data_IF_904289265051
#
_entry.id   IF_904289265051
#
_cell.length_a   1.000
_cell.length_b   1.000
_cell.length_c   1.000
_cell.angle_alpha   90.00
_cell.angle_beta   90.00
_cell.angle_gamma   90.00
#
_symmetry.space_group_name_H-M   'P 1'
#
loop_
_entity.id
_entity.type
_entity.pdbx_description
1 polymer ?
#
# COMPACT_ATOMS: atom_id res chain seq x y z
N UNK A 1 -21.62 29.81 -21.66
CA UNK A 1 -21.25 29.07 -20.11
C UNK A 1 -21.07 28.33 -19.12
N UNK A 2 -22.01 27.35 -19.44
CA UNK A 2 -21.98 26.53 -18.35
C UNK A 2 -20.35 25.51 -18.28
N UNK A 3 -19.79 25.43 -19.35
CA UNK A 3 -18.50 24.26 -19.42
C UNK A 3 -17.25 25.60 -19.04
N UNK A 4 -17.30 26.68 -19.47
CA UNK A 4 -16.48 27.52 -18.60
C UNK A 4 -16.42 27.65 -17.09
N UNK A 5 -17.32 27.80 -16.56
CA UNK A 5 -17.48 27.80 -15.10
C UNK A 5 -16.78 26.20 -14.67
N UNK A 6 -17.56 25.34 -15.39
CA UNK A 6 -17.10 24.24 -14.76
C UNK A 6 -15.43 23.50 -14.80
N UNK A 7 -14.21 23.92 -16.10
CA UNK A 7 -12.86 24.05 -16.37
C UNK A 7 -12.53 24.63 -15.33
N UNK A 8 -13.12 26.23 -14.50
CA UNK A 8 -12.53 26.85 -14.04
C UNK A 8 -12.96 26.45 -12.09
N UNK A 9 -13.77 26.17 -12.22
CA UNK A 9 -13.89 25.18 -10.78
C UNK A 9 -12.92 23.75 -11.06
N UNK A 10 -13.02 22.97 -11.86
CA UNK A 10 -12.13 21.86 -11.76
C UNK A 10 -10.32 22.48 -11.69
N UNK A 11 -9.80 23.44 -12.36
CA UNK A 11 -8.70 24.00 -12.05
C UNK A 11 -8.94 24.50 -11.15
N UNK A 12 -9.65 25.38 -9.97
CA UNK A 12 -9.62 25.83 -8.99
C UNK A 12 -9.55 24.67 -7.41
N UNK A 13 -10.54 23.15 -7.75
CA UNK A 13 -10.65 22.22 -7.15
C UNK A 13 -8.84 21.71 -7.06
N UNK A 14 -8.60 21.40 -8.30
CA UNK A 14 -7.00 20.69 -8.80
C UNK A 14 -5.73 21.96 -7.94
N UNK A 15 -5.87 22.84 -7.75
CA UNK A 15 -5.09 24.25 -7.14
C UNK A 15 -4.84 24.02 -5.31
N UNK A 16 -6.19 23.56 -5.11
CA UNK A 16 -6.28 23.62 -3.42
C UNK A 16 -5.89 22.42 -3.31
N UNK A 17 -5.90 21.25 -4.18
CA UNK A 17 -5.82 19.88 -4.18
C UNK A 17 -4.26 19.85 -3.85
N UNK A 18 -3.54 20.48 -4.66
CA UNK A 18 -2.22 20.27 -4.84
C UNK A 18 -1.51 20.98 -3.56
N UNK A 19 -1.85 22.36 -3.12
CA UNK A 19 -1.59 22.78 -1.65
C UNK A 19 -2.00 22.48 -0.68
N UNK A 20 -3.14 21.29 -0.90
CA UNK A 20 -3.24 20.50 0.31
C UNK A 20 -2.28 19.30 0.52
N UNK A 21 -1.79 18.94 -0.83
CA UNK A 21 -0.91 17.82 -0.77
C UNK A 21 0.29 18.57 0.05
N UNK A 22 0.81 19.52 -0.95
CA UNK A 22 1.92 19.91 0.24
C UNK A 22 2.12 20.56 1.47
N UNK A 23 0.79 20.67 1.95
CA UNK A 23 1.39 21.23 3.27
C UNK A 23 1.09 19.67 3.83
N UNK A 24 -0.02 18.39 3.50
CA UNK A 24 0.04 17.21 4.07
C UNK A 24 1.78 16.68 4.23
N UNK A 25 2.24 16.77 3.00
CA UNK A 25 3.83 16.50 3.01
C UNK A 25 4.75 17.16 4.22
N UNK A 26 4.54 18.34 4.68
CA UNK A 26 5.20 19.13 5.61
C UNK A 26 4.92 18.18 6.97
N UNK A 27 2.90 18.60 7.37
CA UNK A 27 2.65 17.58 8.41
C UNK A 27 3.76 16.04 7.99
N UNK A 28 3.40 15.40 7.50
CA UNK A 28 4.00 13.83 7.29
C UNK A 28 5.87 13.98 7.60
N UNK A 29 6.77 15.10 7.38
CA UNK A 29 7.97 15.23 7.50
C UNK A 29 7.99 15.29 9.25
N UNK A 30 6.89 15.94 9.91
CA UNK A 30 7.31 16.34 11.78
C UNK A 30 6.55 15.56 12.06
N UNK A 31 5.32 15.12 11.61
CA UNK A 31 4.18 13.84 12.64
C UNK A 31 4.66 12.19 12.59
N UNK A 32 5.53 11.92 11.42
CA UNK A 32 5.63 10.94 10.76
C UNK A 32 4.34 10.26 9.59
N UNK A 33 4.60 9.45 9.39
CA UNK A 33 3.64 8.79 8.03
C UNK A 33 2.44 7.96 8.81
N UNK A 34 2.10 7.13 9.74
CA UNK A 34 1.50 6.60 10.59
C UNK A 34 0.00 7.82 10.78
N UNK A 35 0.59 8.97 11.18
CA UNK A 35 -0.02 9.92 11.57
C UNK A 35 -1.12 10.52 10.29
N UNK A 36 -0.11 10.98 8.97
CA UNK A 36 -1.35 11.61 8.32
C UNK A 36 -1.54 10.76 7.85
N UNK A 37 -1.36 8.92 7.46
CA UNK A 37 -2.41 8.01 6.86
C UNK A 37 -3.81 7.86 7.47
N UNK A 38 -3.75 8.12 8.88
CA UNK A 38 -4.55 7.47 9.82
C UNK A 38 -5.58 9.03 9.64
N UNK A 39 -5.24 10.25 9.42
CA UNK A 39 -5.98 11.68 9.78
C UNK A 39 -6.48 12.47 8.53
N UNK A 40 -5.52 11.70 7.42
CA UNK A 40 -5.79 12.08 6.01
C UNK A 40 -5.88 11.35 4.91
N UNK A 41 -5.01 10.59 4.95
CA UNK A 41 -5.53 9.68 3.44
C UNK A 41 -6.67 8.86 3.61
N UNK A 42 -6.96 8.26 4.84
CA UNK A 42 -7.39 7.07 4.89
C UNK A 42 -9.00 7.83 5.46
N UNK A 43 -9.29 9.21 5.11
CA UNK A 43 -10.49 9.74 5.82
C UNK A 43 -11.16 9.89 4.76
N UNK A 44 -12.89 9.71 5.02
CA UNK A 44 -13.49 9.97 4.27
C UNK A 44 -13.86 11.18 3.35
N UNK A 45 -13.39 12.30 3.89
CA UNK A 45 -13.68 13.82 3.24
C UNK A 45 -12.62 13.71 2.24
N UNK A 46 -11.06 12.72 2.16
CA UNK A 46 -10.02 12.84 1.36
C UNK A 46 -10.47 12.04 0.24
N UNK A 47 -11.01 10.75 0.64
CA UNK A 47 -11.70 9.98 -0.47
C UNK A 47 -13.00 10.45 -1.54
N UNK A 48 -13.78 11.21 -0.93
CA UNK A 48 -14.86 12.12 -1.43
C UNK A 48 -14.39 13.34 -1.84
N UNK A 49 -13.25 13.82 -2.33
CA UNK A 49 -12.57 15.03 -2.92
C UNK A 49 -11.85 14.31 -3.93
N UNK A 50 -11.38 13.07 -3.58
CA UNK A 50 -10.94 12.33 -4.92
C UNK A 50 -12.23 12.39 -6.26
N UNK A 51 -13.29 11.59 -5.43
CA UNK A 51 -14.39 11.01 -5.83
C UNK A 51 -15.00 12.20 -6.61
N UNK A 52 -15.39 13.37 -6.36
CA UNK A 52 -15.70 14.61 -7.00
C UNK A 52 -14.74 15.29 -7.91
N UNK A 53 -13.66 15.20 -7.94
CA UNK A 53 -11.99 15.76 -9.24
C UNK A 53 -12.85 14.27 -9.96
N UNK A 54 -12.87 12.93 -9.98
CA UNK A 54 -13.41 11.97 -10.64
C UNK A 54 -14.60 12.37 -11.47
N UNK A 55 -15.73 12.72 -10.91
CA UNK A 55 -16.93 12.55 -11.38
C UNK A 55 -17.21 13.83 -11.96
N UNK A 56 -16.43 15.60 -11.70
CA UNK A 56 -15.85 15.99 -12.77
C UNK A 56 -15.07 15.91 -13.76
N UNK A 57 -14.44 15.22 -13.97
CA UNK A 57 -13.42 14.90 -15.31
C UNK A 57 -14.67 14.04 -15.72
N UNK A 58 -15.31 12.77 -15.31
CA UNK A 58 -16.30 12.51 -16.17
C UNK A 58 -17.16 12.87 -17.26
N UNK A 59 -17.78 14.20 -16.54
CA UNK A 59 -19.11 15.08 -16.94
C UNK A 59 -18.07 16.19 -17.79
N UNK A 60 -16.66 16.26 -17.82
CA UNK A 60 -16.17 17.04 -18.82
C UNK A 60 -15.40 16.44 -20.21
N UNK A 61 -15.49 14.93 -19.94
CA UNK A 61 -15.25 14.24 -21.20
C UNK A 61 -16.25 13.76 -21.98
N UNK A 62 -17.79 13.71 -21.25
CA UNK A 62 -19.25 13.51 -21.74
C UNK A 62 -19.61 14.68 -22.55
N UNK A 63 -19.47 16.09 -22.09
CA UNK A 63 -19.67 17.19 -22.60
C UNK A 63 -18.57 17.54 -23.71
N UNK A 64 -17.57 17.22 -23.32
CA UNK A 64 -16.88 17.57 -24.33
C UNK A 64 -16.94 16.92 -25.84
N UNK A 65 -17.28 15.77 -25.38
CA UNK A 65 -17.68 14.78 -27.01
C UNK A 65 -16.46 14.28 -27.07
N UNK A 66 -15.22 13.65 -26.01
CA UNK A 66 -14.04 13.59 -26.11
C UNK A 66 -14.13 12.00 -26.27
N UNK A 67 -14.79 10.75 -26.76
CA UNK A 67 -14.81 10.15 -27.53
C UNK A 67 -14.90 10.11 -29.11
N UNK A 68 -15.12 11.34 -29.38
CA UNK A 68 -14.70 11.27 -30.55
C UNK A 68 -12.64 11.55 -31.16
N UNK A 69 -12.48 12.27 -30.28
CA UNK A 69 -10.57 12.17 -30.02
C UNK A 69 -10.17 11.23 -28.63
N UNK A 70 -9.61 9.88 -29.77
CA UNK A 70 -9.32 8.86 -28.97
C UNK A 70 -7.96 8.97 -28.10
N UNK A 71 -6.76 9.81 -28.80
CA UNK A 71 -6.08 9.81 -27.77
C UNK A 71 -6.14 10.41 -26.31
N UNK A 72 -7.06 11.51 -26.44
CA UNK A 72 -7.46 12.31 -25.18
C UNK A 72 -8.77 11.59 -24.33
N UNK A 73 -8.97 10.54 -24.77
CA UNK A 73 -10.05 9.75 -24.24
C UNK A 73 -8.57 8.70 -23.66
N UNK A 74 -7.88 8.26 -23.99
CA UNK A 74 -7.55 7.09 -23.36
C UNK A 74 -6.78 7.47 -22.03
N UNK A 75 -6.12 8.73 -22.52
CA UNK A 75 -5.13 9.56 -21.53
C UNK A 75 -6.05 9.69 -20.34
N UNK A 76 -7.31 9.92 -20.76
CA UNK A 76 -8.01 10.73 -19.10
C UNK A 76 -8.87 9.50 -18.65
N UNK A 77 -8.78 8.62 -19.28
CA UNK A 77 -9.43 7.15 -18.99
C UNK A 77 -8.50 6.61 -18.72
N UNK A 78 -7.59 6.46 -18.55
CA UNK A 78 -6.34 5.72 -17.55
C UNK A 78 -6.38 6.39 -16.34
N UNK A 79 -6.55 7.79 -16.13
CA UNK A 79 -6.19 8.28 -14.95
C UNK A 79 -7.40 7.81 -14.04
N UNK A 80 -8.67 7.86 -14.66
CA UNK A 80 -9.78 7.59 -14.01
C UNK A 80 -9.99 5.73 -13.56
N UNK A 81 -9.49 4.86 -14.71
CA UNK A 81 -8.91 3.61 -14.51
C UNK A 81 -8.10 3.24 -13.16
N UNK A 82 -6.67 4.05 -13.12
CA UNK A 82 -5.91 4.09 -11.92
C UNK A 82 -6.35 4.30 -11.00
N UNK A 83 -7.19 5.15 -10.93
CA UNK A 83 -8.05 5.45 -9.54
C UNK A 83 -9.20 4.84 -8.79
N UNK A 84 -10.02 4.02 -10.15
CA UNK A 84 -10.78 3.11 -9.36
C UNK A 84 -9.83 1.72 -8.84
N UNK A 85 -8.69 1.29 -9.68
CA UNK A 85 -7.95 0.28 -9.08
C UNK A 85 -7.50 0.70 -7.95
N UNK A 86 -7.04 1.67 -7.60
CA UNK A 86 -6.55 2.12 -6.01
C UNK A 86 -7.24 1.90 -4.86
N UNK A 87 -8.73 2.48 -5.53
CA UNK A 87 -10.04 2.72 -4.42
C UNK A 87 -10.39 1.41 -4.37
N UNK A 88 -10.07 0.20 -4.93
CA UNK A 88 -10.70 -1.43 -4.61
C UNK A 88 -9.36 -1.89 -3.75
N UNK A 89 -7.69 -1.54 -4.18
CA UNK A 89 -6.59 -2.05 -3.08
C UNK A 89 -7.58 -0.97 -1.81
N UNK A 90 -7.39 0.09 -1.68
CA UNK A 90 -7.59 0.42 -0.52
C UNK A 90 -8.79 -0.05 0.13
N UNK A 91 -9.80 -0.35 -0.15
CA UNK A 91 -11.01 -1.06 0.39
C UNK A 91 -10.78 -2.56 0.70
N UNK A 92 -9.65 -2.95 0.10
CA UNK A 92 -9.88 -4.95 0.27
C UNK A 92 -8.72 -4.93 0.81
N UNK A 93 -7.32 -4.33 0.48
CA UNK A 93 -5.82 -4.58 1.38
C UNK A 93 -6.12 -4.81 3.05
N UNK A 94 -5.45 -5.17 3.16
CA UNK A 94 -5.20 -5.75 5.24
C UNK A 94 -3.92 -5.64 5.29
N UNK A 95 -3.53 -4.81 6.05
CA UNK A 95 -2.04 -4.85 6.33
C UNK A 95 -1.50 -5.79 7.94
N UNK A 96 -0.71 -6.14 8.21
CA UNK A 96 -0.52 -6.27 9.57
C UNK A 96 1.04 -6.94 9.45
N UNK A 97 1.15 -7.53 10.54
CA UNK A 97 2.56 -8.38 11.11
C UNK A 97 2.44 -9.90 11.96
N UNK A 98 3.50 -10.08 11.64
CA UNK A 98 3.52 -11.67 11.85
C UNK A 98 4.74 -11.72 12.58
N UNK A 99 4.91 -12.79 14.00
CA UNK A 99 5.94 -13.09 14.71
C UNK A 99 6.31 -14.64 14.30
N UNK A 100 7.05 -14.64 13.79
CA UNK A 100 7.42 -16.36 13.47
C UNK A 100 8.31 -16.91 14.83
N UNK A 101 8.62 -17.82 15.46
CA UNK A 101 9.45 -18.41 16.16
C UNK A 101 9.79 -19.51 15.71
N UNK A 102 11.34 -19.99 15.84
CA UNK A 102 11.90 -21.09 15.24
C UNK A 102 11.33 -22.59 15.36
N UNK A 103 10.78 -23.33 14.79
CA UNK A 103 10.20 -24.60 14.85
C UNK A 103 8.83 -24.61 14.69
N UNK A 104 8.40 -23.53 15.53
CA UNK A 104 6.46 -22.70 15.38
C UNK A 104 5.27 -22.61 14.18
N UNK A 105 4.90 -23.68 14.24
CA UNK A 105 3.94 -22.91 13.24
C UNK A 105 2.83 -21.90 13.76
N UNK A 106 2.81 -20.76 12.60
CA UNK A 106 1.96 -19.84 13.11
C UNK A 106 1.03 -19.44 11.98
N UNK A 107 -0.17 -19.80 12.18
CA UNK A 107 -1.59 -19.68 11.08
C UNK A 107 -1.96 -18.53 10.98
N UNK A 108 -1.33 -17.43 11.85
CA UNK A 108 -1.96 -16.28 12.11
C UNK A 108 -1.33 -14.66 12.42
N UNK A 109 -2.12 -13.78 11.76
CA UNK A 109 -1.26 -12.18 12.01
C UNK A 109 -1.85 -11.13 12.92
N UNK A 110 -1.41 -10.00 12.73
CA UNK A 110 -2.48 -8.84 13.79
C UNK A 110 -2.54 -7.98 13.22
N UNK A 111 -3.39 -7.41 12.93
CA UNK A 111 -4.28 -6.56 12.22
C UNK A 111 -3.76 -5.05 12.56
N UNK A 112 -2.98 -4.28 11.69
CA UNK A 112 -2.18 -3.04 11.99
C UNK A 112 -2.68 -1.98 12.44
N UNK A 113 -4.57 -2.05 11.63
CA UNK A 113 -5.36 -0.84 12.47
C UNK A 113 -6.32 -1.50 13.62
N UNK A 114 -7.02 -2.59 12.90
CA UNK A 114 -7.84 -3.26 14.26
C UNK A 114 -7.32 -3.97 15.69
N UNK A 115 -5.87 -3.81 15.28
CA UNK A 115 -5.40 -5.27 16.22
C UNK A 115 -5.83 -6.63 16.98
N UNK A 116 -6.46 -6.96 16.18
CA UNK A 116 -7.04 -7.88 15.90
C UNK A 116 -6.41 -9.29 15.41
N UNK A 117 -6.36 -10.55 15.95
CA UNK A 117 -5.52 -11.34 14.92
C UNK A 117 -6.48 -11.84 13.97
N UNK A 118 -6.13 -12.10 12.91
CA UNK A 118 -6.59 -12.84 11.51
C UNK A 118 -6.25 -13.83 11.35
N UNK A 119 -7.04 -15.15 10.77
CA UNK A 119 -6.35 -16.59 10.51
C UNK A 119 -5.49 -16.46 9.31
N UNK A 120 -4.91 -17.40 8.58
CA UNK A 120 -4.23 -17.14 7.63
C UNK A 120 -4.98 -18.35 7.06
N UNK A 121 -5.35 -18.68 5.44
CA UNK A 121 -5.67 -20.24 5.26
C UNK A 121 -4.06 -20.90 4.97
N UNK A 122 -2.99 -21.00 5.68
CA UNK A 122 -2.19 -22.09 5.62
C UNK A 122 -1.09 -21.27 6.78
N UNK A 123 0.18 -22.46 7.20
CA UNK A 123 0.72 -21.84 8.22
C UNK A 123 2.37 -21.85 7.68
N UNK A 124 3.06 -20.98 8.54
CA UNK A 124 4.38 -20.75 8.31
C UNK A 124 4.95 -20.95 9.41
N UNK A 125 6.31 -21.36 9.10
CA UNK A 125 7.22 -22.04 10.13
C UNK A 125 9.07 -21.22 9.96
N UNK A 126 8.92 -20.73 10.91
CA UNK A 126 10.84 -20.39 10.32
C UNK A 126 11.20 -21.67 10.99
N UNK A 127 12.22 -21.95 9.80
CA UNK A 127 13.41 -22.67 10.33
C UNK A 127 14.94 -22.23 10.62
N UNK A 128 14.91 -21.25 10.49
CA UNK A 128 15.83 -20.09 11.10
C UNK A 128 15.96 -18.56 10.52
N UNK A 129 16.34 -18.15 11.73
CA UNK A 129 17.00 -16.24 10.76
C UNK A 129 18.18 -16.35 10.68
N UNK A 130 18.97 -15.91 9.83
CA UNK A 130 20.08 -15.49 9.73
C UNK A 130 20.71 -13.90 8.94
N UNK A 131 21.58 -13.62 9.68
CA UNK A 131 21.87 -11.86 9.15
C UNK A 131 23.84 -12.51 8.99
N UNK A 132 23.48 -12.36 6.94
CA UNK A 132 24.37 -12.59 6.21
C UNK A 132 25.38 -11.22 5.79
N UNK A 133 26.45 -11.21 6.15
CA UNK A 133 27.54 -10.08 6.31
C UNK A 133 28.27 -10.17 4.82
N UNK A 134 28.29 -8.70 4.23
CA UNK A 134 29.55 -8.65 3.48
C UNK A 134 30.62 -9.35 3.62
N UNK A 135 31.16 -9.81 2.51
CA UNK A 135 32.90 -10.82 2.31
C UNK A 135 33.88 -10.13 3.05
N UNK A 136 34.32 -10.06 4.25
CA UNK A 136 35.65 -9.83 4.66
C UNK A 136 35.14 -8.76 5.81
N UNK A 137 34.10 -8.64 6.05
CA UNK A 137 33.65 -8.01 7.24
C UNK A 137 32.16 -8.26 8.22
N UNK A 138 31.89 -7.69 9.61
CA UNK A 138 30.99 -7.88 10.36
C UNK A 138 29.60 -7.40 9.81
N UNK A 139 29.85 -6.29 8.64
CA UNK A 139 29.04 -5.09 8.37
C UNK A 139 27.43 -6.37 7.99
N UNK A 140 26.44 -6.28 8.08
CA UNK A 140 25.10 -6.63 7.35
C UNK A 140 25.33 -6.75 6.54
N UNK A 141 24.44 -7.53 5.58
CA UNK A 141 24.19 -7.00 4.61
C UNK A 141 22.72 -7.90 3.89
N UNK A 142 22.31 -8.70 4.33
CA UNK A 142 20.85 -8.93 4.34
C UNK A 142 20.09 -9.81 5.49
N UNK A 143 18.97 -9.76 5.74
CA UNK A 143 18.50 -10.44 6.83
C UNK A 143 17.46 -11.21 6.41
N UNK A 144 18.10 -12.95 6.36
CA UNK A 144 17.41 -13.84 5.75
C UNK A 144 16.20 -14.81 7.22
N UNK A 145 14.86 -15.03 6.76
CA UNK A 145 14.27 -16.00 7.48
C UNK A 145 13.76 -17.04 6.48
N UNK A 146 14.85 -18.24 6.75
CA UNK A 146 14.40 -19.61 6.30
C UNK A 146 12.74 -19.90 6.45
N UNK A 147 11.85 -20.29 5.78
CA UNK A 147 10.59 -20.43 6.00
C UNK A 147 10.20 -21.83 5.55
N UNK A 148 9.89 -22.75 6.00
CA UNK A 148 9.55 -24.06 5.66
C UNK A 148 8.83 -24.40 4.69
N UNK A 149 9.30 -25.33 4.02
CA UNK A 149 8.62 -25.55 2.91
C UNK A 149 8.07 -24.36 1.60
N UNK A 150 8.83 -23.26 1.73
CA UNK A 150 8.97 -21.75 1.26
C UNK A 150 10.24 -21.35 0.85
N UNK A 151 10.24 -19.98 -0.23
CA UNK A 151 11.14 -19.21 -0.32
C UNK A 151 11.68 -18.63 0.93
N UNK A 152 13.07 -18.19 1.04
CA UNK A 152 12.80 -17.40 2.31
C UNK A 152 12.63 -16.28 1.79
N UNK A 153 12.16 -15.12 2.91
CA UNK A 153 12.38 -13.64 3.09
C UNK A 153 13.09 -12.94 3.62
N UNK A 154 13.80 -11.88 2.79
CA UNK A 154 14.76 -10.94 2.92
C UNK A 154 14.69 -9.71 2.54
N UNK A 155 15.21 -8.65 2.95
CA UNK A 155 14.37 -7.49 2.49
C UNK A 155 14.34 -6.88 0.92
N UNK A 156 15.66 -8.13 0.18
CA UNK A 156 15.00 -7.72 -1.40
C UNK A 156 14.39 -9.20 -1.52
N UNK A 157 14.03 -9.85 -0.97
CA UNK A 157 13.16 -11.71 -1.58
C UNK A 157 11.72 -11.09 -0.77
N UNK A 158 10.42 -10.91 -1.09
CA UNK A 158 9.06 -11.18 -0.94
C UNK A 158 8.93 -12.29 -0.91
N UNK A 159 8.05 -12.95 0.05
CA UNK A 159 7.21 -14.31 -0.24
C UNK A 159 6.20 -14.10 -0.66
N UNK A 160 5.33 -14.60 -1.51
CA UNK A 160 4.38 -14.40 -1.78
C UNK A 160 3.56 -15.49 -2.17
N UNK A 161 2.31 -16.06 -1.31
CA UNK A 161 1.19 -17.00 -1.14
C UNK A 161 0.20 -16.36 -0.70
N UNK A 162 -0.95 -17.68 -1.76
CA UNK A 162 -2.72 -16.99 -1.84
C UNK A 162 -3.18 -15.80 -1.45
N UNK A 163 -2.27 -14.74 -2.31
CA UNK A 163 -2.57 -13.26 -2.41
C UNK A 163 -2.20 -12.50 -0.93
N UNK A 164 -1.12 -13.13 0.29
CA UNK A 164 -0.57 -12.85 0.87
C UNK A 164 0.76 -12.13 0.79
N UNK A 165 1.82 -11.36 1.01
CA UNK A 165 2.95 -10.63 0.70
C UNK A 165 3.47 -10.52 2.35
N UNK A 166 4.62 -11.59 2.52
CA UNK A 166 5.39 -11.29 3.31
C UNK A 166 6.63 -10.67 3.12
N UNK A 167 6.79 -9.80 4.12
CA UNK A 167 8.58 -8.99 3.93
C UNK A 167 8.88 -8.79 5.43
N UNK A 168 10.29 -9.14 5.06
CA UNK A 168 11.34 -8.61 6.33
C UNK A 168 11.40 -7.68 7.16
N UNK A 169 10.91 -7.38 8.43
CA UNK A 169 10.78 -6.29 8.49
C UNK A 169 11.41 -6.19 10.33
N UNK A 170 11.66 -7.02 10.67
CA UNK A 170 12.50 -7.07 12.16
C UNK A 170 12.75 -8.01 12.57
N UNK A 171 13.58 -8.84 14.03
CA UNK A 171 13.92 -9.74 14.21
C UNK A 171 14.30 -9.18 16.42
N UNK A 172 14.21 -11.16 16.58
CA UNK A 172 14.35 -10.90 17.72
C UNK A 172 16.09 -10.68 18.28
N UNK A 173 16.49 -10.39 19.09
CA UNK A 173 18.10 -10.18 19.19
C UNK A 173 18.55 -11.35 19.56
N UNK A 174 18.17 -12.45 20.44
CA UNK A 174 18.48 -13.86 20.30
C UNK A 174 18.37 -14.32 19.23
N UNK A 175 18.15 -14.09 17.98
CA UNK A 175 17.78 -14.56 16.49
C UNK A 175 16.83 -16.03 16.74
N UNK A 176 16.34 -16.40 17.51
CA UNK A 176 15.17 -17.02 17.48
C UNK A 176 14.02 -16.94 16.97
N UNK A 177 13.59 -15.65 16.32
CA UNK A 177 12.76 -15.16 16.11
C UNK A 177 12.65 -13.79 14.60
N UNK A 178 11.50 -14.02 14.30
CA UNK A 178 11.43 -13.13 12.58
C UNK A 178 10.04 -11.87 12.50
N UNK A 179 10.11 -11.15 12.46
CA UNK A 179 8.50 -10.55 12.65
C UNK A 179 8.85 -9.90 10.93
N UNK A 180 7.48 -10.44 10.56
CA UNK A 180 7.36 -10.17 8.93
C UNK A 180 6.18 -9.34 9.23
N UNK A 181 6.10 -8.35 8.36
CA UNK A 181 5.06 -7.29 7.49
C UNK A 181 4.42 -8.41 6.66
N UNK A 182 2.98 -8.64 6.78
CA UNK A 182 2.24 -8.95 6.30
C UNK A 182 0.81 -7.70 5.47
N UNK A 183 0.72 -8.37 3.89
CA UNK A 183 0.14 -7.44 3.05
C UNK A 183 -0.77 -8.98 2.46
N UNK A 184 -1.78 -8.42 2.42
CA UNK A 184 -3.04 -9.19 1.89
C UNK A 184 -3.59 -8.25 0.79
N UNK A 185 -2.91 -8.81 -0.62
CA UNK A 185 -3.57 -7.61 -1.60
C UNK A 185 -3.94 -9.19 -2.82
N UNK A 186 -5.66 -9.48 -2.79
CA UNK A 186 -5.42 -10.69 -3.85
C UNK A 186 -5.15 -10.61 -5.54
N UNK A 187 -5.37 -8.78 -5.70
CA UNK A 187 -5.20 -8.68 -7.37
C UNK A 187 -3.79 -8.26 -7.34
N UNK A 188 -2.95 -7.94 -6.53
CA UNK A 188 -1.36 -8.18 -6.82
C UNK A 188 -0.86 -6.37 -7.39
N UNK A 189 -1.82 -5.66 -7.41
CA UNK A 189 -2.35 -4.45 -7.95
C UNK A 189 -1.59 -3.62 -6.96
N UNK A 190 -0.59 -3.80 -5.93
CA UNK A 190 0.31 -2.46 -5.17
C UNK A 190 1.49 -2.85 -4.74
#
# INVERSE_FOLDING_TARGET
>A
MHLFNLKKSLVSLYICLVALLAVVTFVEHVRGTEFVEKYVYHTVWFCCLWGVLAALAVVVLVKRQLWRHLPALLLHGSFLFILVGAMITFSCSKKGYMHLTVGTEVGTFIDQDSKRVIELPFTLCLDSFRVESYPGTEAPADYVSYIRDAEPVSMNRILSRQGYRFYQSSFDDDKEGSWLSVNYDPWGIG
#
